data_IF_985815487190
#
_entry.id   IF_985815487190
#
_cell.length_a   1.000
_cell.length_b   1.000
_cell.length_c   1.000
_cell.angle_alpha   90.00
_cell.angle_beta   90.00
_cell.angle_gamma   90.00
#
_symmetry.space_group_name_H-M   'P 1'
#
loop_
_entity.id
_entity.type
_entity.pdbx_description
1 polymer ?
#
# COMPACT_ATOMS: atom_id res chain seq x y z
N UNK A 1 10.75 -3.90 12.95
CA UNK A 1 10.32 -2.92 13.07
C UNK A 1 9.00 -2.98 11.63
N UNK A 2 7.52 -2.96 12.13
CA UNK A 2 6.84 -3.42 11.16
C UNK A 2 6.58 -2.31 10.64
N UNK A 3 7.21 -2.12 9.44
CA UNK A 3 6.60 -0.87 8.47
C UNK A 3 5.04 -0.78 8.08
N UNK A 4 4.63 0.35 8.10
CA UNK A 4 2.69 0.68 7.83
C UNK A 4 2.61 0.64 6.52
N UNK A 5 1.51 -0.12 6.53
CA UNK A 5 0.96 -0.24 4.66
C UNK A 5 1.43 1.17 4.14
N UNK A 6 1.60 0.96 2.88
CA UNK A 6 1.94 2.63 1.98
C UNK A 6 0.75 2.90 1.17
N UNK A 7 0.31 4.28 1.54
CA UNK A 7 -1.53 4.71 0.72
C UNK A 7 -1.14 4.80 -0.44
N UNK A 8 -1.38 4.14 -1.56
CA UNK A 8 -1.43 4.12 -3.13
C UNK A 8 -2.90 4.84 -3.40
N UNK A 9 -3.80 5.04 -2.75
CA UNK A 9 -4.89 6.01 -3.18
C UNK A 9 -5.86 6.52 -2.25
N UNK A 10 -6.62 7.84 -2.59
CA UNK A 10 -7.54 8.08 -1.67
C UNK A 10 -8.77 8.51 -2.41
N UNK A 11 -9.52 8.55 -1.68
CA UNK A 11 -11.07 9.43 -2.61
C UNK A 11 -11.06 10.81 -2.53
N UNK A 12 -12.20 11.41 -3.16
CA UNK A 12 -12.49 12.71 -2.42
C UNK A 12 -13.42 12.79 -1.61
N UNK A 13 -13.28 14.05 -0.91
CA UNK A 13 -14.73 13.96 0.36
C UNK A 13 -15.57 14.14 -0.50
N UNK A 14 -16.55 12.75 0.37
CA UNK A 14 -17.84 13.27 0.11
C UNK A 14 -18.68 13.83 1.02
N UNK A 15 -19.82 14.81 1.28
CA UNK A 15 -20.55 15.32 2.22
C UNK A 15 -22.01 14.57 2.18
N UNK A 16 -21.66 13.83 3.23
CA UNK A 16 -23.48 13.38 3.33
C UNK A 16 -24.35 13.94 4.68
N UNK A 17 -25.32 13.72 4.33
CA UNK A 17 -26.58 14.36 5.04
C UNK A 17 -27.15 13.58 6.02
N UNK A 18 -27.26 14.23 7.37
CA UNK A 18 -28.26 13.63 8.22
C UNK A 18 -29.28 13.30 7.95
N UNK A 19 -29.69 12.34 8.44
CA UNK A 19 -30.84 11.03 8.18
C UNK A 19 -31.06 9.81 8.21
N UNK A 20 -30.18 8.97 8.41
CA UNK A 20 -29.88 7.41 8.37
C UNK A 20 -28.80 7.40 9.09
N UNK A 21 -28.85 6.37 9.85
CA UNK A 21 -27.45 5.87 10.71
C UNK A 21 -26.19 5.66 9.05
N UNK A 22 -26.87 4.75 8.37
CA UNK A 22 -25.75 4.70 7.11
C UNK A 22 -26.44 5.34 5.81
N UNK A 23 -25.23 5.28 5.10
CA UNK A 23 -25.31 5.64 3.78
C UNK A 23 -24.53 5.10 3.12
N UNK A 24 -25.07 4.57 1.44
CA UNK A 24 -24.57 3.93 0.66
C UNK A 24 -23.74 5.41 -0.58
N UNK A 25 -22.65 5.18 -0.72
CA UNK A 25 -21.88 6.22 -1.29
C UNK A 25 -21.05 5.86 -2.12
N UNK A 26 -20.84 6.62 -3.60
CA UNK A 26 -19.70 5.96 -4.64
C UNK A 26 -18.64 6.78 -4.52
N UNK A 27 -17.61 6.50 -3.99
CA UNK A 27 -16.11 6.92 -4.37
C UNK A 27 -15.59 6.91 -5.46
N UNK A 28 -14.71 8.55 -5.86
CA UNK A 28 -13.74 8.40 -6.72
C UNK A 28 -12.39 8.38 -5.95
N UNK A 29 -11.63 7.56 -6.49
CA UNK A 29 -9.98 7.45 -6.29
C UNK A 29 -9.11 8.02 -6.93
N UNK A 30 -8.47 9.18 -6.48
CA UNK A 30 -7.08 9.92 -6.86
C UNK A 30 -5.88 8.73 -6.55
N UNK A 31 -4.81 8.49 -7.66
CA UNK A 31 -3.69 7.70 -7.23
C UNK A 31 -3.34 8.58 -6.24
N UNK A 32 -2.54 8.10 -5.08
CA UNK A 32 -1.18 9.14 -4.49
C UNK A 32 0.15 8.23 -5.35
N UNK A 33 0.42 7.16 -5.26
CA UNK A 33 1.57 7.20 -5.51
C UNK A 33 1.34 5.47 -6.40
N UNK A 34 2.43 5.14 -7.42
CA UNK A 34 2.67 3.92 -8.01
C UNK A 34 3.74 3.12 -7.56
N UNK A 35 3.35 1.58 -6.99
CA UNK A 35 3.90 0.68 -6.50
C UNK A 35 3.78 -0.53 -7.52
N UNK A 36 5.47 -0.57 -7.94
CA UNK A 36 5.29 -1.85 -9.13
C UNK A 36 6.63 -2.70 -8.16
N UNK A 37 6.33 -4.28 -7.94
CA UNK A 37 6.88 -5.07 -7.93
C UNK A 37 8.14 -4.86 -9.06
N UNK A 38 9.59 -5.36 -8.26
CA UNK A 38 10.50 -4.74 -9.26
C UNK A 38 12.40 -5.67 -8.55
N UNK A 39 13.28 -5.79 -8.76
CA UNK A 39 14.80 -6.60 -8.74
C UNK A 39 15.65 -5.81 -9.43
N UNK A 40 15.88 -4.94 -8.45
CA UNK A 40 17.01 -4.12 -8.96
C UNK A 40 18.57 -4.64 -8.73
N UNK A 41 19.72 -5.18 -9.46
CA UNK A 41 21.10 -5.96 -9.23
C UNK A 41 22.11 -5.25 -9.85
N UNK A 42 23.37 -5.17 -9.54
CA UNK A 42 24.60 -4.73 -9.63
C UNK A 42 24.96 -5.71 -10.95
N UNK A 43 24.94 -6.85 -11.50
CA UNK A 43 24.28 -7.87 -12.43
C UNK A 43 23.38 -9.06 -12.52
N UNK A 44 23.66 -10.47 -12.86
CA UNK A 44 22.48 -11.29 -13.55
C UNK A 44 22.03 -11.72 -11.94
N UNK A 45 20.14 -11.86 -12.23
CA UNK A 45 19.76 -12.24 -10.45
C UNK A 45 18.86 -12.97 -11.28
N UNK A 46 18.37 -14.03 -10.83
CA UNK A 46 17.09 -14.02 -11.45
C UNK A 46 15.76 -14.43 -10.30
N UNK A 47 15.30 -12.74 -10.73
CA UNK A 47 14.15 -12.42 -9.67
C UNK A 47 13.20 -13.24 -9.34
N UNK A 48 12.80 -14.43 -9.86
CA UNK A 48 12.01 -15.39 -9.43
C UNK A 48 12.77 -16.09 -7.87
N UNK A 49 14.12 -15.75 -7.90
CA UNK A 49 14.92 -16.92 -6.95
C UNK A 49 15.21 -15.34 -5.53
N UNK A 50 15.10 -14.39 -5.80
CA UNK A 50 15.06 -13.10 -5.23
C UNK A 50 13.79 -13.06 -4.46
N UNK A 51 12.94 -12.96 -5.19
CA UNK A 51 10.93 -13.68 -4.06
C UNK A 51 11.05 -14.10 -3.31
N UNK A 52 11.29 -15.45 -4.47
CA UNK A 52 11.13 -17.07 -3.39
C UNK A 52 12.05 -17.03 -2.14
N UNK A 53 13.06 -16.28 -2.25
CA UNK A 53 13.72 -16.10 -0.85
C UNK A 53 13.19 -15.20 0.00
N UNK A 54 12.83 -14.10 -0.16
CA UNK A 54 12.52 -12.77 0.77
C UNK A 54 11.09 -13.61 0.79
N UNK A 55 10.02 -14.15 0.50
CA UNK A 55 9.02 -14.58 1.14
C UNK A 55 9.04 -15.96 1.77
N UNK A 56 10.69 -16.45 1.60
CA UNK A 56 10.50 -17.80 2.76
C UNK A 56 11.06 -16.37 4.03
N UNK A 57 11.83 -15.94 3.75
CA UNK A 57 12.36 -15.16 4.75
C UNK A 57 11.16 -13.99 5.67
N UNK A 58 10.33 -13.22 5.07
CA UNK A 58 9.21 -13.01 5.97
C UNK A 58 8.24 -14.04 6.41
N UNK A 59 7.97 -15.24 6.55
CA UNK A 59 7.20 -15.85 6.72
C UNK A 59 5.83 -15.04 6.85
N UNK A 60 4.90 -14.93 5.66
CA UNK A 60 3.86 -13.29 5.92
C UNK A 60 2.58 -14.96 5.77
N UNK A 61 2.62 -15.58 6.74
CA UNK A 61 1.64 -16.27 7.43
C UNK A 61 0.68 -17.04 6.39
N UNK A 62 1.39 -17.35 4.87
CA UNK A 62 -0.10 -17.87 3.65
C UNK A 62 0.40 -16.85 2.48
N UNK A 63 0.23 -15.41 2.79
CA UNK A 63 0.10 -14.14 2.01
C UNK A 63 1.47 -14.46 1.06
N UNK A 64 1.01 -14.24 -0.31
CA UNK A 64 2.15 -14.36 -1.42
C UNK A 64 2.50 -12.69 -1.78
N UNK A 65 3.98 -12.62 -2.18
CA UNK A 65 3.89 -11.13 -2.72
C UNK A 65 4.11 -11.53 -4.43
N UNK A 66 3.64 -10.04 -4.42
CA UNK A 66 3.16 -10.23 -6.16
C UNK A 66 4.94 -9.48 -6.65
N UNK A 67 4.61 -10.53 -7.88
CA UNK A 67 6.68 -10.11 -8.45
C UNK A 67 6.89 -9.42 -9.55
N UNK A 68 7.59 -9.32 -10.14
CA UNK A 68 8.35 -8.18 -11.04
C UNK A 68 7.58 -8.05 -11.82
N UNK A 69 7.12 -6.49 -12.12
CA UNK A 69 6.42 -5.65 -13.37
C UNK A 69 4.68 -5.63 -12.99
N UNK A 70 4.40 -6.26 -11.43
CA UNK A 70 2.62 -6.44 -11.20
C UNK A 70 2.74 -5.25 -10.13
N UNK A 71 1.60 -4.13 -10.71
CA UNK A 71 1.41 -2.71 -9.88
C UNK A 71 0.84 -3.23 -9.05
N UNK A 72 0.76 -2.70 -7.99
CA UNK A 72 -0.50 -2.64 -6.43
C UNK A 72 -1.77 -1.81 -7.25
N UNK A 73 -2.97 -2.69 -6.65
CA UNK A 73 -3.82 -2.21 -7.71
C UNK A 73 -4.55 -0.58 -6.73
N UNK A 74 -4.61 0.39 -7.66
CA UNK A 74 -5.25 1.15 -7.53
C UNK A 74 -7.37 0.96 -7.65
N UNK A 75 -7.51 0.92 -6.81
CA UNK A 75 -9.81 1.23 -6.98
C UNK A 75 -9.96 1.45 -8.13
N UNK A 76 -11.21 1.01 -8.75
CA UNK A 76 -11.22 1.59 -10.13
C UNK A 76 -12.09 3.05 -9.62
N UNK A 77 -12.57 3.81 -10.85
CA UNK A 77 -13.02 5.28 -11.06
C UNK A 77 -14.32 5.08 -9.70
N UNK A 78 -14.89 4.09 -9.87
CA UNK A 78 -16.29 4.48 -8.67
C UNK A 78 -15.93 2.82 -7.84
N UNK A 79 -16.43 2.68 -6.68
CA UNK A 79 -16.52 2.00 -5.59
C UNK A 79 -17.27 2.50 -4.54
N UNK A 80 -18.56 1.73 -4.35
CA UNK A 80 -20.09 2.19 -3.40
C UNK A 80 -19.17 1.30 -2.34
N UNK A 81 -19.03 2.08 -1.00
CA UNK A 81 -19.34 1.72 0.38
C UNK A 81 -20.06 2.05 1.35
N UNK A 82 -20.82 1.77 2.58
CA UNK A 82 -21.66 1.74 3.21
C UNK A 82 -20.96 2.66 4.31
N UNK A 83 -21.55 4.22 4.77
CA UNK A 83 -20.55 4.35 5.73
C UNK A 83 -21.52 4.60 6.80
N UNK A 84 -21.28 4.49 8.19
CA UNK A 84 -21.91 4.71 9.02
C UNK A 84 -21.59 6.01 9.26
N UNK A 85 -22.94 7.15 9.91
CA UNK A 85 -23.21 8.38 10.03
C UNK A 85 -23.74 8.72 11.39
N UNK A 86 -23.54 7.74 12.42
CA UNK A 86 -23.91 7.81 13.80
C UNK A 86 -25.45 8.94 13.67
N UNK A 87 -26.15 9.39 12.85
CA UNK A 87 -26.99 10.29 12.25
C UNK A 87 -26.40 11.11 12.26
N UNK A 88 -25.39 11.77 12.06
CA UNK A 88 -24.75 13.42 11.47
C UNK A 88 -24.49 13.63 10.47
N UNK A 89 -24.83 14.56 9.73
CA UNK A 89 -23.64 15.24 8.74
C UNK A 89 -22.04 15.09 8.66
N UNK A 90 -21.58 14.88 7.94
CA UNK A 90 -19.91 14.28 7.68
C UNK A 90 -19.71 14.61 6.48
N UNK A 91 -18.02 14.69 6.62
CA UNK A 91 -16.91 14.36 5.31
C UNK A 91 -16.77 13.66 5.45
N UNK A 92 -16.47 12.27 4.25
CA UNK A 92 -15.93 10.85 4.67
C UNK A 92 -14.40 11.30 3.09
N UNK A 93 -14.04 10.19 3.52
CA UNK A 93 -13.08 9.25 2.41
C UNK A 93 -13.11 8.52 2.66
N UNK A 94 -12.51 7.60 1.69
CA UNK A 94 -11.98 6.49 1.32
C UNK A 94 -10.68 6.30 0.70
N UNK A 95 -9.49 5.09 1.60
CA UNK A 95 -8.23 5.14 1.33
C UNK A 95 -8.05 4.14 1.48
N UNK A 96 -7.43 3.80 0.20
CA UNK A 96 -7.09 2.20 -0.36
C UNK A 96 -5.22 1.96 -0.07
N UNK A 97 -4.39 0.99 0.80
CA UNK A 97 -3.28 0.80 1.19
C UNK A 97 -2.96 -0.48 0.35
N UNK A 98 -1.62 -0.76 -0.14
CA UNK A 98 -0.99 -2.19 0.43
C UNK A 98 0.26 -2.39 1.34
N UNK A 99 0.42 -3.83 1.67
CA UNK A 99 1.89 -3.64 2.18
C UNK A 99 2.91 -3.74 1.39
N UNK A 100 3.84 -2.81 1.38
CA UNK A 100 5.12 -2.93 0.73
C UNK A 100 6.42 -3.43 1.67
N UNK A 101 7.11 -4.29 0.66
CA UNK A 101 8.29 -4.53 1.03
C UNK A 101 9.45 -4.22 0.21
N UNK A 102 10.34 -3.31 1.08
CA UNK A 102 11.33 -2.72 0.26
C UNK A 102 12.90 -3.39 1.08
N UNK A 103 13.31 -4.47 0.41
CA UNK A 103 14.74 -4.69 1.37
C UNK A 103 16.15 -4.75 0.07
N UNK A 104 17.08 -4.55 1.25
CA UNK A 104 18.56 -4.68 -0.30
C UNK A 104 18.77 -6.15 0.42
N UNK A 105 19.55 -7.19 -0.53
CA UNK A 105 20.21 -8.05 -0.52
C UNK A 105 21.54 -7.97 -1.36
N UNK A 106 22.59 -8.61 -0.70
CA UNK A 106 23.84 -9.22 -1.16
C UNK A 106 23.85 -10.97 -1.27
N UNK A 107 24.67 -11.44 -2.51
CA UNK A 107 25.10 -12.43 -3.04
C UNK A 107 25.91 -13.02 -3.23
N UNK A 108 26.66 -13.67 -2.40
CA UNK A 108 28.51 -13.74 -2.20
C UNK A 108 28.41 -15.24 -3.25
N UNK A 109 28.11 -15.42 -4.10
CA UNK A 109 28.57 -17.26 -4.53
C UNK A 109 27.68 -16.80 -6.14
N UNK A 110 28.40 -15.77 -7.16
CA UNK A 110 28.28 -15.56 -8.57
C UNK A 110 29.19 -17.37 -8.74
N UNK A 111 28.69 -18.31 -8.84
CA UNK A 111 29.56 -19.54 -9.41
C UNK A 111 29.75 -19.63 -10.88
N UNK A 112 30.91 -19.04 -11.22
CA UNK A 112 31.47 -18.87 -12.19
C UNK A 112 32.95 -20.04 -11.84
N UNK A 113 33.25 -21.02 -12.57
CA UNK A 113 34.26 -21.85 -12.31
C UNK A 113 35.67 -21.39 -12.18
N UNK A 114 35.97 -20.13 -11.80
CA UNK A 114 37.22 -19.22 -11.97
C UNK A 114 37.26 -17.96 -11.22
N UNK A 115 38.74 -17.95 -10.03
CA UNK A 115 38.83 -16.83 -9.60
C UNK A 115 38.16 -15.58 -8.96
N UNK A 116 37.40 -15.58 -8.25
CA UNK A 116 37.04 -14.57 -7.46
C UNK A 116 35.78 -13.40 -7.77
N UNK A 117 34.48 -14.29 -8.12
CA UNK A 117 33.11 -13.43 -8.25
C UNK A 117 32.85 -12.25 -7.61
N UNK A 118 33.07 -11.20 -8.00
CA UNK A 118 32.25 -9.83 -6.84
C UNK A 118 31.14 -10.25 -6.27
N UNK A 119 31.14 -10.05 -4.93
CA UNK A 119 29.60 -10.03 -4.46
C UNK A 119 28.53 -9.19 -5.43
N UNK A 120 27.13 -9.78 -5.67
CA UNK A 120 26.26 -8.64 -5.78
C UNK A 120 25.81 -7.94 -5.44
N UNK A 121 25.05 -7.03 -5.55
CA UNK A 121 24.40 -6.59 -4.53
C UNK A 121 22.92 -5.55 -5.18
N UNK A 122 22.18 -5.67 -4.77
CA UNK A 122 20.55 -5.37 -5.44
C UNK A 122 19.48 -4.92 -4.47
N UNK A 123 18.38 -4.68 -4.74
CA UNK A 123 17.16 -4.35 -4.09
C UNK A 123 16.36 -4.86 -4.65
N UNK A 124 15.04 -5.50 -3.84
CA UNK A 124 13.60 -5.54 -4.42
C UNK A 124 12.40 -4.84 -3.41
N UNK A 125 12.08 -4.37 -4.48
CA UNK A 125 10.56 -3.76 -3.77
C UNK A 125 9.49 -5.24 -4.36
N UNK A 126 8.58 -5.25 -3.78
CA UNK A 126 7.91 -6.12 -3.71
C UNK A 126 6.30 -5.44 -2.86
N UNK A 127 5.05 -6.19 -3.13
CA UNK A 127 3.88 -6.17 -1.95
C UNK A 127 2.96 -7.21 -2.03
N UNK A 128 1.94 -7.04 -1.00
CA UNK A 128 1.31 -7.89 -0.56
C UNK A 128 -0.06 -7.24 -0.30
N UNK A 129 -1.04 -7.62 0.31
CA UNK A 129 -2.49 -7.63 0.72
C UNK A 129 -2.86 -6.09 -0.16
N UNK A 130 -4.32 -6.10 0.36
CA UNK A 130 -4.55 -4.75 1.36
C UNK A 130 -5.59 -4.26 1.78
N UNK A 131 -5.22 -3.29 2.12
CA UNK A 131 -6.14 -2.47 3.54
C UNK A 131 -6.98 -1.44 2.78
N UNK A 132 -8.54 -1.34 3.50
CA UNK A 132 -9.11 -0.24 3.03
C UNK A 132 -9.53 0.36 3.98
N UNK A 133 -9.73 1.86 4.25
CA UNK A 133 -10.88 2.57 5.16
C UNK A 133 -11.13 3.62 4.73
N UNK A 134 -12.84 3.90 5.41
CA UNK A 134 -13.31 4.76 5.41
C UNK A 134 -12.95 5.51 6.73
N UNK A 135 -12.81 6.86 6.89
CA UNK A 135 -12.32 7.96 7.35
C UNK A 135 -13.14 9.49 7.33
N UNK A 136 -14.03 10.03 8.39
CA UNK A 136 -15.07 10.91 8.78
C UNK A 136 -14.09 12.10 9.23
N UNK A 137 -13.61 12.97 8.49
CA UNK A 137 -12.72 14.33 8.73
C UNK A 137 -13.87 15.21 9.94
N UNK A 138 -13.02 15.59 10.87
CA UNK A 138 -12.59 15.86 12.17
C UNK A 138 -12.74 14.87 13.05
N UNK A 139 -12.57 13.55 12.85
CA UNK A 139 -12.35 12.91 13.64
C UNK A 139 -10.64 12.39 13.56
N UNK A 140 -9.76 12.67 14.33
CA UNK A 140 -8.41 12.32 14.53
C UNK A 140 -8.49 10.26 14.23
N UNK A 141 -7.62 10.16 12.97
CA UNK A 141 -7.35 8.66 13.55
C UNK A 141 -6.32 7.94 13.96
N UNK A 142 -6.85 7.01 14.66
CA UNK A 142 -5.92 6.10 16.09
C UNK A 142 -5.21 5.39 15.37
N UNK A 143 -3.94 5.69 15.50
CA UNK A 143 -2.29 4.89 15.46
C UNK A 143 -1.52 4.34 14.00
N UNK A 144 -2.56 4.39 13.14
CA UNK A 144 -1.64 3.80 12.05
C UNK A 144 -1.37 5.03 11.00
N UNK A 145 0.22 5.31 10.39
CA UNK A 145 0.73 5.86 10.02
C UNK A 145 0.09 6.68 8.59
N UNK A 146 -0.59 6.10 7.97
CA UNK A 146 -0.50 6.22 6.21
C UNK A 146 -2.37 6.08 6.54
N UNK A 147 -3.44 6.26 7.50
CA UNK A 147 -4.36 6.30 7.61
C UNK A 147 -4.20 8.44 8.16
N UNK A 148 -3.32 8.82 9.12
CA UNK A 148 -2.81 9.70 9.49
C UNK A 148 -2.37 10.78 8.05
N UNK A 149 -1.58 10.16 7.30
CA UNK A 149 -1.18 10.92 5.97
C UNK A 149 -2.05 11.10 4.82
N UNK A 150 -3.16 9.79 4.56
CA UNK A 150 -4.03 10.21 4.02
C UNK A 150 -5.35 11.28 4.44
N UNK A 151 -5.30 11.26 5.84
CA UNK A 151 -6.50 12.32 6.71
C UNK A 151 -5.77 13.49 6.40
N UNK A 152 -4.06 13.81 6.45
CA UNK A 152 -3.77 15.33 6.57
C UNK A 152 -3.92 15.68 5.02
N UNK A 153 -4.08 14.79 4.28
CA UNK A 153 -3.22 14.71 2.52
C UNK A 153 -5.09 15.36 2.48
N UNK A 154 -5.93 15.19 2.47
CA UNK A 154 -7.31 15.33 2.46
C UNK A 154 -8.38 16.52 3.41
N UNK A 155 -7.79 16.13 4.82
CA UNK A 155 -9.10 16.95 5.60
C UNK A 155 -8.17 17.88 5.90
N UNK A 156 -7.06 18.28 6.20
CA UNK A 156 -6.07 19.11 6.87
C UNK A 156 -6.74 20.78 6.20
N UNK A 157 -6.88 20.55 5.16
CA UNK A 157 -8.09 21.92 4.33
C UNK A 157 -9.54 22.21 4.54
N UNK A 158 -9.79 21.02 5.50
CA UNK A 158 -11.32 21.23 5.79
C UNK A 158 -11.33 21.30 7.02
N UNK A 159 -10.57 22.19 8.21
CA UNK A 159 -10.51 22.85 8.96
C UNK A 159 -11.04 24.38 8.93
N UNK A 160 -11.84 25.20 8.98
CA UNK A 160 -12.56 26.13 8.87
C UNK A 160 -13.19 26.61 8.03
#
# INVERSE_FOLDING_TARGET
MSDSPKTIAVSQLVRVKAGKDSAKVTFRFAPVRSVVAHVEASGEVSDKMVYRALEKRLDLGGWLLWHNGKAAPVPGKQEATFLDLEGRSRQFLEVHGVHVVEASFALDCATGSGASAAPLYGSVTAWYGSDEASLACGIKPAKKRWFREAYDMVCAGARS
#
